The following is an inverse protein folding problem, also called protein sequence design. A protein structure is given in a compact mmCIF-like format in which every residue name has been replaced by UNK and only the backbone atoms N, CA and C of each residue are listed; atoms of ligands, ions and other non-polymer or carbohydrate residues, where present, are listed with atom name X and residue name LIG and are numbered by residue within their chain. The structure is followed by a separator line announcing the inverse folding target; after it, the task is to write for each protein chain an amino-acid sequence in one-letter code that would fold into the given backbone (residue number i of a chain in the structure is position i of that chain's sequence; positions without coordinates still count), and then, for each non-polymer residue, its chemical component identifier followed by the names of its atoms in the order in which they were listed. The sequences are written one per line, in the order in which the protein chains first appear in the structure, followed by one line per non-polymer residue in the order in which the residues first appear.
data_IF_605587833362
#
_entry.id   IF_605587833362
#
_cell.length_a   1.000
_cell.length_b   1.000
_cell.length_c   1.000
_cell.angle_alpha   90.00
_cell.angle_beta   90.00
_cell.angle_gamma   90.00
#
_symmetry.space_group_name_H-M   'P 1'
#
loop_
_entity.id
_entity.type
_entity.pdbx_description
1 polymer ?
#
# COMPACT_ATOMS: atom_id res chain seq x y z
N UNK A 1 -52.55 43.94 -3.10
CA UNK A 1 -51.03 44.04 -3.50
C UNK A 1 -50.70 42.64 -3.26
N UNK A 2 -50.08 41.93 -4.06
CA UNK A 2 -49.41 40.50 -3.92
C UNK A 2 -48.17 40.42 -3.26
N UNK A 3 -47.77 39.87 -2.16
CA UNK A 3 -46.53 39.66 -1.96
C UNK A 3 -45.69 38.41 -2.45
N UNK A 4 -44.80 38.84 -2.92
CA UNK A 4 -44.01 37.70 -4.01
C UNK A 4 -42.74 37.16 -2.58
N UNK A 5 -43.22 35.97 -2.47
CA UNK A 5 -42.05 35.14 -1.77
C UNK A 5 -41.06 34.80 -3.01
N UNK A 6 -39.82 35.32 -2.71
CA UNK A 6 -38.72 34.37 -3.05
C UNK A 6 -38.39 32.82 -2.59
N UNK A 7 -38.80 32.18 -3.81
CA UNK A 7 -38.40 30.31 -3.59
C UNK A 7 -37.38 29.73 -3.07
N UNK A 8 -37.13 28.77 -2.63
CA UNK A 8 -35.85 27.96 -1.99
C UNK A 8 -35.16 26.90 -3.46
N UNK A 9 -34.34 28.12 -4.69
CA UNK A 9 -34.78 26.88 -5.49
C UNK A 9 -33.01 26.55 -5.95
N UNK A 10 -32.41 27.47 -5.10
CA UNK A 10 -30.79 27.64 -6.04
C UNK A 10 -29.39 27.36 -5.21
N UNK A 11 -29.92 27.25 -3.97
CA UNK A 11 -29.26 26.83 -2.41
C UNK A 11 -28.71 25.30 -2.56
N UNK A 12 -29.55 24.30 -2.64
CA UNK A 12 -29.47 23.11 -2.20
C UNK A 12 -28.25 22.84 -3.22
N UNK A 13 -28.27 22.85 -4.42
CA UNK A 13 -27.52 22.08 -5.56
C UNK A 13 -26.38 22.48 -5.29
N UNK A 14 -25.74 23.57 -5.48
CA UNK A 14 -24.43 23.81 -4.73
C UNK A 14 -23.68 23.35 -3.59
N UNK A 15 -24.32 23.17 -2.55
CA UNK A 15 -24.23 22.52 -1.30
C UNK A 15 -23.44 21.07 -1.69
N UNK A 16 -24.75 20.77 -2.07
CA UNK A 16 -24.54 19.35 -2.74
C UNK A 16 -22.90 18.55 -3.64
N UNK A 17 -23.17 20.21 -4.81
CA UNK A 17 -21.63 19.47 -5.12
C UNK A 17 -20.69 19.46 -4.43
N UNK A 18 -20.84 20.88 -3.91
CA UNK A 18 -19.21 21.05 -3.07
C UNK A 18 -19.16 19.46 -1.99
N UNK A 19 -20.09 19.12 -1.22
CA UNK A 19 -19.97 18.18 -0.32
C UNK A 19 -19.81 16.78 -0.99
N UNK A 20 -20.02 16.62 -2.29
CA UNK A 20 -19.60 15.81 -3.12
C UNK A 20 -17.98 15.89 -3.64
N UNK A 21 -17.70 16.69 -3.90
CA UNK A 21 -16.26 16.99 -4.17
C UNK A 21 -15.51 16.66 -3.01
N UNK A 22 -15.79 17.40 -1.85
CA UNK A 22 -15.01 17.25 -0.60
C UNK A 22 -14.74 15.56 -0.16
N UNK A 23 -15.97 14.21 0.10
CA UNK A 23 -16.45 13.45 -0.08
C UNK A 23 -15.31 12.55 -0.95
N UNK A 24 -15.17 12.78 -1.98
CA UNK A 24 -14.52 12.12 -3.11
C UNK A 24 -12.82 12.26 -2.95
N UNK A 25 -12.25 13.81 -2.92
CA UNK A 25 -11.23 14.20 -2.08
C UNK A 25 -10.72 13.60 -0.72
N UNK A 26 -11.18 13.46 -0.05
CA UNK A 26 -10.93 12.63 0.95
C UNK A 26 -10.83 11.18 0.74
N UNK A 27 -12.16 10.54 0.10
CA UNK A 27 -11.33 9.37 -0.04
C UNK A 27 -10.37 8.80 -1.21
N UNK A 28 -10.19 9.51 -1.65
CA UNK A 28 -8.47 9.81 -2.30
C UNK A 28 -7.37 10.10 -1.31
N UNK A 29 -7.44 10.66 -0.12
CA UNK A 29 -6.31 11.07 0.56
C UNK A 29 -6.66 9.81 1.39
N UNK A 30 -7.58 9.04 2.13
CA UNK A 30 -7.60 7.80 2.90
C UNK A 30 -6.95 6.63 1.65
N UNK A 31 -7.41 6.27 0.75
CA UNK A 31 -6.33 5.31 -0.13
C UNK A 31 -4.88 5.77 -0.44
N UNK A 32 -4.47 6.96 -0.49
CA UNK A 32 -3.41 7.11 -0.64
C UNK A 32 -2.58 6.84 1.09
N UNK A 33 -2.60 7.17 2.05
CA UNK A 33 -2.65 6.85 2.68
C UNK A 33 -2.48 5.07 3.84
N UNK A 34 -3.78 4.33 2.44
CA UNK A 34 -3.82 2.94 3.00
C UNK A 34 -2.02 2.51 1.87
N UNK A 35 -2.43 3.45 1.09
CA UNK A 35 -0.99 2.61 0.07
C UNK A 35 0.30 2.70 0.86
N UNK A 36 0.20 4.02 1.62
CA UNK A 36 1.17 4.27 2.40
C UNK A 36 1.60 3.35 3.87
N UNK A 37 0.92 3.08 4.17
CA UNK A 37 0.78 1.69 4.94
C UNK A 37 0.82 0.63 4.80
N UNK A 38 0.78 0.24 3.51
CA UNK A 38 0.63 -1.24 3.14
C UNK A 38 2.62 -1.48 2.46
N UNK A 39 2.61 -0.10 1.88
CA UNK A 39 4.23 -0.39 1.66
C UNK A 39 5.01 -0.48 2.97
N UNK A 40 4.93 0.11 3.81
CA UNK A 40 5.23 0.04 5.51
C UNK A 40 5.29 -1.32 5.65
N UNK A 41 4.38 -2.07 5.86
CA UNK A 41 4.00 -3.53 5.76
C UNK A 41 4.83 -4.57 5.43
N UNK A 42 4.93 -4.09 3.84
CA UNK A 42 5.62 -4.99 2.75
C UNK A 42 7.35 -4.69 3.13
N UNK A 43 7.75 -3.64 3.39
CA UNK A 43 9.09 -3.43 3.74
C UNK A 43 9.18 -4.31 5.11
N UNK A 44 8.69 -4.40 5.94
CA UNK A 44 9.22 -4.79 7.23
C UNK A 44 9.14 -6.67 7.34
N UNK A 45 7.94 -7.14 6.41
CA UNK A 45 7.91 -8.30 5.37
C UNK A 45 8.90 -8.82 5.27
N UNK A 46 9.58 -7.59 3.68
CA UNK A 46 10.54 -8.13 3.56
C UNK A 46 11.66 -8.01 4.24
N UNK A 47 12.49 -7.19 4.86
CA UNK A 47 13.25 -7.26 5.74
C UNK A 47 13.32 -8.40 6.85
N UNK A 48 12.02 -8.96 7.16
CA UNK A 48 12.32 -10.26 7.98
C UNK A 48 12.80 -11.25 7.61
N UNK A 49 11.61 -11.83 5.67
CA UNK A 49 12.11 -12.17 4.77
C UNK A 49 13.42 -12.63 4.54
N UNK A 50 14.48 -11.26 4.30
CA UNK A 50 15.65 -11.76 4.13
C UNK A 50 16.81 -11.91 5.57
N UNK A 51 15.93 -11.52 6.43
CA UNK A 51 17.09 -11.72 7.84
C UNK A 51 16.54 -13.42 8.01
N UNK A 52 15.47 -14.17 8.30
CA UNK A 52 15.40 -15.55 7.96
C UNK A 52 16.36 -16.19 7.22
N UNK A 53 16.01 -16.12 5.55
CA UNK A 53 17.09 -16.06 4.58
C UNK A 53 18.44 -16.33 4.77
N UNK A 54 19.16 -15.14 5.56
CA UNK A 54 20.51 -15.26 5.93
C UNK A 54 20.77 -16.36 7.18
N UNK A 55 19.65 -15.95 8.41
CA UNK A 55 20.10 -16.90 9.26
C UNK A 55 19.71 -18.25 8.93
N UNK A 56 19.38 -18.98 7.89
CA UNK A 56 19.20 -20.08 7.62
C UNK A 56 20.76 -21.07 6.43
N UNK A 57 20.81 -19.86 6.03
CA UNK A 57 22.02 -19.88 5.09
C UNK A 57 23.52 -20.00 6.16
N UNK A 58 24.15 -19.35 7.19
CA UNK A 58 24.48 -19.51 8.20
C UNK A 58 24.39 -20.57 8.97
N UNK A 59 23.03 -21.10 9.15
CA UNK A 59 22.85 -22.43 9.93
C UNK A 59 23.34 -23.60 8.94
N UNK A 60 23.26 -23.43 7.84
CA UNK A 60 23.53 -24.34 7.16
C UNK A 60 25.05 -24.75 6.63
N UNK A 61 26.11 -23.82 6.91
CA UNK A 61 27.24 -23.65 7.31
C UNK A 61 27.77 -24.54 8.48
N UNK A 62 27.67 -24.60 9.02
CA UNK A 62 27.67 -25.33 10.36
C UNK A 62 26.93 -27.19 10.25
N UNK A 63 26.42 -27.42 9.28
CA UNK A 63 25.90 -28.44 9.19
C UNK A 63 26.30 -29.09 7.86
N UNK A 64 26.37 -30.61 7.80
CA UNK A 64 26.11 -31.74 6.79
C UNK A 64 25.13 -32.69 5.85
N UNK A 65 25.16 -33.08 4.90
CA UNK A 65 24.60 -34.01 4.41
C UNK A 65 22.56 -33.04 4.35
N UNK A 66 21.68 -34.59 4.86
CA UNK A 66 20.19 -33.73 4.29
C UNK A 66 19.89 -32.56 5.19
N UNK A 67 20.59 -32.26 6.24
CA UNK A 67 20.06 -30.98 7.04
C UNK A 67 20.56 -29.88 6.58
N UNK A 68 22.21 -29.74 6.08
CA UNK A 68 22.42 -28.84 5.24
C UNK A 68 21.41 -28.59 4.36
N UNK A 69 20.82 -29.38 3.56
CA UNK A 69 20.29 -29.00 2.38
C UNK A 69 18.62 -28.65 2.38
N UNK A 70 17.95 -29.18 3.39
CA UNK A 70 17.01 -28.70 4.38
C UNK A 70 17.34 -27.06 4.69
N UNK A 71 17.75 -26.24 5.42
CA UNK A 71 18.66 -25.28 5.60
C UNK A 71 18.33 -24.25 4.24
N UNK A 72 19.21 -25.10 3.17
CA UNK A 72 19.55 -24.41 2.40
C UNK A 72 18.10 -23.65 1.16
N UNK A 73 17.68 -25.09 1.63
CA UNK A 73 15.95 -24.81 0.70
C UNK A 73 14.72 -24.08 1.31
N UNK A 74 14.89 -24.07 2.42
CA UNK A 74 14.73 -23.43 3.75
C UNK A 74 14.51 -21.98 2.98
N UNK A 75 16.10 -21.49 2.94
CA UNK A 75 16.64 -20.13 2.84
C UNK A 75 16.42 -19.62 1.16
N UNK A 76 16.74 -20.45 0.43
CA UNK A 76 16.00 -20.26 -1.08
C UNK A 76 14.43 -19.94 -0.82
N UNK A 77 13.86 -20.71 -0.45
CA UNK A 77 11.65 -20.52 -0.43
C UNK A 77 12.39 -18.95 -0.03
N UNK A 78 12.55 -18.21 0.96
CA UNK A 78 12.32 -17.12 1.64
C UNK A 78 13.18 -16.34 0.91
N UNK A 79 14.32 -16.70 0.10
CA UNK A 79 14.73 -15.43 -1.05
C UNK A 79 13.83 -15.05 -1.99
N UNK A 80 12.92 -16.34 -2.34
CA UNK A 80 12.34 -16.39 -3.41
C UNK A 80 10.87 -14.84 -3.22
N UNK A 81 9.92 -15.61 -1.94
CA UNK A 81 9.55 -14.77 -1.61
C UNK A 81 9.35 -13.21 -0.88
N UNK A 82 10.81 -13.06 -0.65
CA UNK A 82 11.77 -11.91 -0.51
C UNK A 82 11.36 -10.74 -1.48
N UNK A 83 11.97 -11.71 -2.66
CA UNK A 83 11.48 -11.13 -4.47
C UNK A 83 10.38 -11.07 -5.01
N UNK A 84 9.33 -11.46 -4.29
CA UNK A 84 7.67 -11.53 -5.05
C UNK A 84 7.62 -9.89 -4.00
N UNK A 85 7.95 -10.04 -3.22
CA UNK A 85 7.78 -8.21 -2.24
C UNK A 85 8.47 -7.59 -2.42
N UNK A 86 9.59 -7.58 -3.08
CA UNK A 86 9.83 -5.86 -3.72
C UNK A 86 9.56 -5.90 -5.01
N UNK A 87 8.96 -6.77 -5.60
CA UNK A 87 7.78 -6.84 -7.11
C UNK A 87 6.50 -6.04 -6.38
N UNK A 88 5.80 -6.16 -5.34
CA UNK A 88 4.76 -6.38 -4.93
C UNK A 88 5.13 -4.25 -4.72
N UNK A 89 5.99 -4.17 -4.01
CA UNK A 89 6.61 -2.81 -3.73
C UNK A 89 6.48 -1.75 -4.96
N UNK A 90 7.46 -2.32 -5.58
CA UNK A 90 7.61 -1.22 -6.55
C UNK A 90 6.05 -1.17 -7.58
N UNK A 91 5.08 -1.57 -7.21
CA UNK A 91 3.61 -1.62 -8.22
C UNK A 91 3.51 -0.76 -6.93
N UNK A 92 2.95 -0.68 -5.63
CA UNK A 92 3.02 0.18 -4.95
C UNK A 92 3.44 1.69 -4.72
N UNK A 93 4.65 1.61 -4.88
CA UNK A 93 5.48 2.55 -5.37
C UNK A 93 4.56 3.45 -6.46
N UNK A 94 4.59 2.96 -7.22
CA UNK A 94 4.00 3.46 -8.63
C UNK A 94 2.57 4.21 -8.43
N UNK A 95 2.22 3.52 -7.72
CA UNK A 95 0.29 3.58 -7.26
C UNK A 95 0.37 4.99 -6.55
N UNK A 96 1.35 4.65 -5.53
CA UNK A 96 1.39 6.13 -4.68
C UNK A 96 2.03 7.43 -5.05
N UNK A 97 2.61 6.99 -6.40
CA UNK A 97 3.17 8.52 -6.91
C UNK A 97 2.20 8.80 -8.14
N UNK A 98 1.43 8.06 -8.86
CA UNK A 98 0.30 8.16 -9.69
C UNK A 98 -1.08 8.92 -9.14
N UNK A 99 -1.24 8.27 -7.86
CA UNK A 99 -2.33 8.59 -6.53
C UNK A 99 -2.27 10.34 -5.91
N UNK A 100 -0.94 10.73 -5.75
CA UNK A 100 -0.42 11.79 -5.36
C UNK A 100 0.05 12.71 -6.17
N UNK A 101 0.21 11.90 -7.47
CA UNK A 101 0.22 13.26 -8.62
C UNK A 101 -1.18 13.84 -9.00
N UNK A 102 -2.28 12.59 -9.23
CA UNK A 102 -3.63 13.20 -9.14
C UNK A 102 -4.33 13.89 -8.32
N UNK A 103 -3.95 14.48 -7.14
CA UNK A 103 -4.57 14.88 -6.07
C UNK A 103 -3.57 16.09 -5.74
N UNK A 104 -2.88 16.27 -6.90
CA UNK A 104 -2.30 17.58 -6.84
C UNK A 104 -2.97 18.59 -8.17
N UNK A 105 -3.71 17.70 -9.25
CA UNK A 105 -4.39 18.04 -9.73
C UNK A 105 -6.01 19.01 -9.04
#
# INVERSE_FOLDING_TARGET
MMCHQPGPGTVSTSIKREGRRSRKRKAEEDHLEELKRRKKSILEVSEGLARDADRFAEEAEGKAGSKMAMLISKSNLLRRGFKEKLGELEIIEKEIVAKGAELRK
#
